data_IF_076095292775
#
_entry.id   IF_076095292775
#
_cell.length_a   1.000
_cell.length_b   1.000
_cell.length_c   1.000
_cell.angle_alpha   90.00
_cell.angle_beta   90.00
_cell.angle_gamma   90.00
#
_symmetry.space_group_name_H-M   'P 1'
#
loop_
_entity.id
_entity.type
_entity.pdbx_description
1 polymer ?
#
# COMPACT_ATOMS: atom_id res chain seq x y z
N UNK A 1 -15.95 -34.11 -4.35
CA UNK A 1 -15.74 -32.36 -4.56
C UNK A 1 -15.68 -31.63 -2.77
N UNK A 2 -14.48 -31.28 -2.87
CA UNK A 2 -13.56 -31.14 -1.54
C UNK A 2 -14.33 -29.35 -0.92
N UNK A 3 -14.93 -29.80 0.65
CA UNK A 3 -15.02 -28.93 1.34
C UNK A 3 -13.94 -27.89 1.78
N UNK A 4 -13.08 -28.58 1.83
CA UNK A 4 -11.80 -27.67 2.02
C UNK A 4 -11.28 -26.44 1.34
N UNK A 5 -11.53 -26.59 -0.82
CA UNK A 5 -11.44 -25.43 -1.12
C UNK A 5 -12.08 -24.67 -0.82
N UNK A 6 -13.53 -24.51 -0.24
CA UNK A 6 -14.15 -23.82 -0.58
C UNK A 6 -14.35 -22.67 0.93
N UNK A 7 -13.44 -23.46 2.15
CA UNK A 7 -13.04 -22.36 3.11
C UNK A 7 -12.15 -21.69 2.44
N UNK A 8 -10.83 -22.30 2.15
CA UNK A 8 -9.37 -21.61 1.82
C UNK A 8 -9.68 -20.21 0.82
N UNK A 9 -10.61 -20.55 -0.65
CA UNK A 9 -11.34 -19.56 -1.23
C UNK A 9 -12.23 -18.19 -0.19
N UNK A 10 -13.11 -18.68 0.62
CA UNK A 10 -13.74 -17.72 1.46
C UNK A 10 -12.61 -16.79 2.42
N UNK A 11 -11.80 -17.36 3.10
CA UNK A 11 -10.74 -16.91 3.88
C UNK A 11 -9.69 -16.06 2.84
N UNK A 12 -9.54 -16.09 1.61
CA UNK A 12 -8.62 -15.20 0.80
C UNK A 12 -9.52 -14.28 0.55
N UNK A 13 -10.64 -14.14 0.18
CA UNK A 13 -11.52 -13.60 -0.08
C UNK A 13 -11.83 -11.98 0.83
N UNK A 14 -11.97 -12.57 2.41
CA UNK A 14 -11.98 -11.47 3.28
C UNK A 14 -10.65 -10.91 3.39
N UNK A 15 -9.50 -12.11 3.14
CA UNK A 15 -7.79 -11.29 3.49
C UNK A 15 -7.94 -10.24 2.23
N UNK A 16 -8.37 -10.43 0.88
CA UNK A 16 -8.21 -9.60 -0.23
C UNK A 16 -9.25 -7.81 0.02
N UNK A 17 -10.53 -8.19 1.09
CA UNK A 17 -11.21 -7.11 1.38
C UNK A 17 -10.56 -6.16 2.74
N UNK A 18 -9.58 -6.87 3.32
CA UNK A 18 -9.10 -6.22 4.44
C UNK A 18 -7.80 -5.62 3.93
N UNK A 19 -6.90 -6.26 2.82
CA UNK A 19 -5.89 -5.61 2.05
C UNK A 19 -6.50 -4.47 1.16
N UNK A 20 -7.38 -4.84 0.27
CA UNK A 20 -8.15 -3.22 -0.51
C UNK A 20 -8.55 -2.01 0.85
N UNK A 21 -8.95 -2.57 1.55
CA UNK A 21 -9.01 -1.30 2.97
C UNK A 21 -8.06 -0.90 2.97
N UNK A 22 -6.73 -1.85 3.51
CA UNK A 22 -5.55 -1.05 3.74
C UNK A 22 -4.61 -0.38 2.85
N UNK A 23 -5.02 -0.46 1.05
CA UNK A 23 -5.19 0.19 -0.10
C UNK A 23 -5.16 1.41 0.25
N UNK A 24 -6.60 1.52 0.21
CA UNK A 24 -7.61 2.60 0.56
C UNK A 24 -6.93 3.77 1.40
N UNK A 25 -6.88 3.32 2.60
CA UNK A 25 -5.86 3.52 3.94
C UNK A 25 -4.42 4.33 3.50
N UNK A 26 -3.90 3.82 3.20
CA UNK A 26 -2.54 3.98 2.46
C UNK A 26 -2.66 5.26 1.52
N UNK A 27 -3.69 5.26 0.38
CA UNK A 27 -3.59 6.22 -0.29
C UNK A 27 -3.95 7.51 0.48
N UNK A 28 -5.21 7.60 1.05
CA UNK A 28 -6.00 8.34 1.90
C UNK A 28 -4.41 9.54 2.89
N UNK A 29 -3.72 8.48 3.44
CA UNK A 29 -2.18 9.61 4.11
C UNK A 29 -1.44 9.98 3.06
N UNK A 30 -1.09 9.75 1.72
CA UNK A 30 -0.31 9.74 0.73
C UNK A 30 -0.64 11.33 0.21
N UNK A 31 -2.00 11.31 0.37
CA UNK A 31 -2.96 12.86 -0.48
C UNK A 31 -3.25 13.43 0.66
N UNK A 32 -2.90 12.96 2.36
CA UNK A 32 -2.79 14.29 3.67
C UNK A 32 -1.12 14.69 3.88
N UNK A 33 -0.04 13.86 3.40
CA UNK A 33 0.96 13.78 3.59
C UNK A 33 1.51 14.91 2.18
N UNK A 34 0.89 14.51 1.03
CA UNK A 34 1.19 15.78 -0.11
C UNK A 34 0.79 17.58 0.09
N UNK A 35 -0.19 17.67 1.30
CA UNK A 35 -0.80 18.61 1.39
C UNK A 35 -0.10 19.37 3.23
N UNK A 36 0.47 18.25 3.95
CA UNK A 36 0.95 18.53 4.81
C UNK A 36 2.05 19.35 4.87
N UNK A 37 2.49 19.59 6.06
CA UNK A 37 3.76 20.25 6.43
C UNK A 37 5.13 19.17 6.18
N UNK A 38 6.61 19.56 5.88
CA UNK A 38 7.74 19.11 5.78
C UNK A 38 7.50 18.02 7.12
N UNK A 39 7.63 18.55 8.00
CA UNK A 39 7.05 17.44 9.49
C UNK A 39 6.16 16.24 9.87
N UNK A 40 4.83 17.05 9.41
CA UNK A 40 3.75 16.04 8.71
C UNK A 40 4.19 15.07 8.26
N UNK A 41 4.07 15.77 6.91
CA UNK A 41 4.78 14.85 5.33
C UNK A 41 5.33 13.60 6.16
N UNK A 42 6.64 13.64 6.25
CA UNK A 42 7.65 12.59 6.86
C UNK A 42 7.07 12.18 7.74
N UNK A 43 6.35 12.34 9.09
CA UNK A 43 5.74 11.21 10.07
C UNK A 43 4.97 10.29 9.44
N UNK A 44 4.04 10.76 8.43
CA UNK A 44 2.99 10.24 7.74
C UNK A 44 4.04 8.95 6.41
N UNK A 45 4.80 9.40 5.85
CA UNK A 45 5.85 8.72 4.96
C UNK A 45 6.04 7.58 5.97
N UNK A 46 7.06 7.87 7.05
CA UNK A 46 7.52 7.07 7.80
C UNK A 46 6.13 6.05 8.58
N UNK A 47 5.04 6.56 8.64
CA UNK A 47 4.41 5.26 9.11
C UNK A 47 4.06 4.35 8.14
N UNK A 48 3.39 4.72 6.85
CA UNK A 48 3.56 4.05 5.69
C UNK A 48 4.77 2.95 5.66
N UNK A 49 5.64 3.43 5.79
CA UNK A 49 6.95 2.31 5.53
C UNK A 49 7.13 0.94 6.61
N UNK A 50 6.27 1.28 7.41
CA UNK A 50 6.45 0.47 8.81
C UNK A 50 5.12 -0.56 8.49
N UNK A 51 4.05 -0.53 7.69
CA UNK A 51 3.12 -1.62 7.48
C UNK A 51 3.78 -2.89 6.68
N UNK A 52 2.87 -3.83 7.18
CA UNK A 52 2.94 -5.08 6.97
C UNK A 52 2.03 -5.90 6.33
N UNK A 53 2.60 -6.83 5.57
CA UNK A 53 1.64 -7.19 4.63
C UNK A 53 0.32 -7.78 4.93
N UNK A 54 -0.65 -7.92 4.61
CA UNK A 54 -1.85 -8.79 5.33
C UNK A 54 -1.62 -10.29 4.81
N UNK A 55 -1.91 -10.86 6.16
CA UNK A 55 -1.80 -12.44 5.72
C UNK A 55 -2.59 -13.07 4.65
N UNK A 56 -2.60 -14.09 3.84
CA UNK A 56 -3.82 -14.85 3.29
C UNK A 56 -4.12 -14.44 2.05
N UNK A 57 -3.69 -13.31 1.38
CA UNK A 57 -4.58 -12.64 0.38
C UNK A 57 -4.37 -13.70 -1.04
N UNK A 58 -5.18 -13.72 -1.87
CA UNK A 58 -4.98 -13.90 -2.90
C UNK A 58 -3.19 -13.93 -3.70
N UNK A 59 -2.64 -14.50 -4.65
CA UNK A 59 -1.33 -14.41 -4.81
C UNK A 59 -1.19 -12.86 -5.68
N UNK A 60 -2.19 -12.54 -6.67
CA UNK A 60 -2.18 -11.22 -6.87
C UNK A 60 -2.20 -10.54 -6.49
N UNK A 61 -3.22 -10.24 -4.85
CA UNK A 61 -3.12 -8.72 -4.16
C UNK A 61 -2.02 -9.23 -3.09
N UNK A 62 -1.18 -10.06 -3.10
CA UNK A 62 0.06 -10.48 -1.87
C UNK A 62 1.25 -9.70 -2.90
N UNK A 63 1.00 -9.83 -4.37
CA UNK A 63 2.46 -9.29 -5.16
C UNK A 63 2.29 -7.55 -5.24
N UNK A 64 0.34 -7.03 -5.46
CA UNK A 64 0.32 -5.64 -5.75
C UNK A 64 0.41 -5.20 -4.32
N UNK A 65 0.36 -5.47 -3.21
CA UNK A 65 0.19 -5.01 -1.77
C UNK A 65 2.12 -5.00 -1.30
N UNK A 66 2.78 -6.08 -1.40
CA UNK A 66 4.26 -6.40 -1.53
C UNK A 66 4.95 -5.29 -2.48
N UNK A 67 4.56 -4.79 -3.55
CA UNK A 67 5.09 -3.88 -4.34
C UNK A 67 4.86 -2.42 -3.85
N UNK A 68 3.54 -2.29 -3.37
CA UNK A 68 3.41 -0.68 -2.99
C UNK A 68 3.79 -0.58 -1.35
N UNK A 69 4.28 -1.68 -1.09
CA UNK A 69 4.78 -1.65 0.67
C UNK A 69 6.18 -1.74 0.08
N UNK A 70 7.01 -1.87 -0.67
CA UNK A 70 8.35 -1.78 -0.76
C UNK A 70 8.57 -0.87 -1.75
N UNK A 71 7.69 0.29 -2.80
CA UNK A 71 7.49 1.33 -2.75
C UNK A 71 7.49 2.55 -1.63
N UNK A 72 6.85 2.47 -0.52
CA UNK A 72 6.88 3.56 0.87
C UNK A 72 8.11 3.29 1.42
N UNK A 73 8.51 1.87 1.54
CA UNK A 73 10.14 2.34 2.26
C UNK A 73 10.98 2.99 1.48
N UNK A 74 11.14 2.73 0.40
CA UNK A 74 12.11 3.67 -0.94
C UNK A 74 11.60 4.93 -0.44
N UNK A 75 10.60 5.84 -0.68
CA UNK A 75 9.93 6.63 -0.69
C UNK A 75 10.08 7.40 0.83
N UNK A 76 10.31 6.70 1.91
CA UNK A 76 10.49 7.28 3.06
C UNK A 76 11.91 7.37 3.27
N UNK A 77 13.07 6.40 2.76
CA UNK A 77 14.74 6.13 2.75
C UNK A 77 14.79 7.77 1.84
N UNK A 78 14.32 8.34 0.96
CA UNK A 78 14.49 9.21 0.37
C UNK A 78 14.34 10.48 1.18
N UNK A 79 13.91 10.76 2.36
CA UNK A 79 13.51 11.63 3.11
C UNK A 79 14.85 11.99 3.93
N UNK A 80 15.69 13.05 3.08
CA UNK A 80 17.34 13.61 3.33
C UNK A 80 16.70 14.81 4.49
N UNK A 81 16.18 14.77 5.78
CA UNK A 81 15.73 15.75 6.56
C UNK A 81 14.74 16.23 6.17
N UNK A 82 13.95 16.07 4.89
CA UNK A 82 12.76 17.28 4.31
C UNK A 82 11.63 16.19 3.60
N UNK A 83 10.55 16.35 3.62
CA UNK A 83 9.74 15.29 2.47
C UNK A 83 10.07 15.38 1.65
N UNK A 84 9.24 14.67 1.05
CA UNK A 84 9.98 14.21 -0.65
C UNK A 84 8.80 14.80 -1.61
N UNK A 85 9.34 15.69 -2.38
CA UNK A 85 8.53 16.60 -3.32
C UNK A 85 7.72 15.45 -4.22
N UNK A 86 6.41 15.73 -4.29
CA UNK A 86 5.28 14.82 -5.16
C UNK A 86 6.25 14.84 -6.42
N UNK A 87 6.67 16.08 -6.61
CA UNK A 87 7.15 15.43 -8.57
C UNK A 87 7.97 14.46 -8.50
N UNK A 88 8.81 13.81 -7.51
CA UNK A 88 10.43 12.97 -7.43
C UNK A 88 9.56 11.73 -8.08
N UNK A 89 10.61 11.23 -8.50
CA UNK A 89 9.78 9.69 -8.95
C UNK A 89 9.97 8.77 -8.14
N UNK A 90 10.46 8.53 -7.13
CA UNK A 90 9.32 8.02 -5.64
C UNK A 90 8.42 8.17 -5.34
N UNK A 91 7.92 9.50 -5.33
CA UNK A 91 6.81 10.06 -4.90
C UNK A 91 5.75 9.25 -6.01
N UNK A 92 5.72 9.26 -7.16
CA UNK A 92 5.37 9.01 -8.12
C UNK A 92 4.97 7.41 -8.54
N UNK A 93 6.40 6.68 -8.11
CA UNK A 93 6.11 5.16 -7.88
C UNK A 93 5.43 4.71 -7.19
N UNK A 94 5.34 5.66 -5.65
CA UNK A 94 4.22 5.31 -4.47
C UNK A 94 3.31 5.13 -4.57
N UNK A 95 2.81 5.92 -5.74
CA UNK A 95 1.21 6.68 -6.08
C UNK A 95 0.39 5.63 -7.02
N UNK A 96 1.67 5.44 -7.87
CA UNK A 96 1.21 4.07 -9.39
C UNK A 96 0.84 2.59 -8.85
N UNK A 97 2.64 2.07 -7.02
CA UNK A 97 2.15 1.04 -7.12
C UNK A 97 0.74 0.77 -5.74
N UNK A 98 0.19 2.09 -5.53
CA UNK A 98 -0.99 2.24 -4.65
C UNK A 98 -2.05 1.83 -6.19
N UNK A 99 -2.14 2.79 -7.00
CA UNK A 99 -3.11 2.83 -7.59
C UNK A 99 -2.95 0.80 -8.36
N UNK A 100 -2.05 0.22 -8.75
CA UNK A 100 -1.93 -0.88 -9.07
C UNK A 100 -2.98 -2.11 -8.35
N UNK A 101 -2.15 -1.79 -6.77
CA UNK A 101 -2.84 -2.62 -6.19
C UNK A 101 -4.42 -2.43 -5.78
N UNK A 102 -4.88 -0.82 -5.71
CA UNK A 102 -6.50 -0.81 -5.61
C UNK A 102 -7.16 -1.59 -7.14
N UNK A 103 -6.44 -1.16 -8.51
CA UNK A 103 -7.02 -1.98 -9.74
C UNK A 103 -6.92 -3.42 -9.23
N UNK A 104 -6.73 -4.78 -8.64
CA UNK A 104 -6.92 -6.11 -8.45
C UNK A 104 -8.05 -6.66 -8.54
N UNK A 105 -8.85 -5.63 -8.21
CA UNK A 105 -10.40 -5.88 -7.96
C UNK A 105 -10.76 -5.87 -9.17
N UNK A 106 -11.16 -4.89 -9.76
CA UNK A 106 -11.39 -4.46 -11.18
C UNK A 106 -11.23 -4.95 -12.14
N UNK A 107 -10.12 -6.09 -12.26
CA UNK A 107 -9.66 -7.05 -13.23
C UNK A 107 -9.86 -8.54 -13.47
#
# INVERSE_FOLDING_TARGET
MNKTNKVDRHRAHMSDDQSLIKARYCRSILKVAAISNDQEARGLIEGLATEQPTPNTSAPMAEAERAALAAFRILAGHQHGRSVPQTSNEWVRAVRAIEYWLSIHDR
#
